data_IF_374814723106
#
_entry.id   IF_374814723106
#
_cell.length_a   1.000
_cell.length_b   1.000
_cell.length_c   1.000
_cell.angle_alpha   90.00
_cell.angle_beta   90.00
_cell.angle_gamma   90.00
#
_symmetry.space_group_name_H-M   'P 1'
#
loop_
_entity.id
_entity.type
_entity.pdbx_description
1 polymer ?
#
# COMPACT_ATOMS: atom_id res chain seq x y z
N UNK A 1 2.26 -14.59 -11.77
CA UNK A 1 1.34 -13.21 -11.88
C UNK A 1 0.04 -12.94 -12.66
N UNK A 2 -0.61 -12.56 -12.18
CA UNK A 2 -2.15 -12.47 -12.88
C UNK A 2 -2.16 -11.43 -13.46
N UNK A 3 -2.38 -10.75 -14.77
CA UNK A 3 -2.00 -9.38 -16.04
C UNK A 3 -3.32 -8.85 -15.08
N UNK A 4 -3.98 -9.49 -14.83
CA UNK A 4 -5.88 -8.31 -14.79
C UNK A 4 -6.13 -7.81 -13.20
N UNK A 5 -5.07 -9.15 -12.18
CA UNK A 5 -4.94 -8.48 -10.76
C UNK A 5 -3.96 -7.05 -11.13
N UNK A 6 -2.87 -7.16 -11.82
CA UNK A 6 -1.78 -6.14 -11.74
C UNK A 6 -2.43 -5.30 -12.32
N UNK A 7 -3.06 -4.80 -13.19
CA UNK A 7 -3.97 -3.95 -14.26
C UNK A 7 -4.51 -2.98 -12.74
N UNK A 8 -5.50 -3.90 -11.97
CA UNK A 8 -6.43 -3.45 -11.06
C UNK A 8 -5.40 -2.41 -10.10
N UNK A 9 -4.33 -3.29 -9.53
CA UNK A 9 -3.20 -2.72 -8.43
C UNK A 9 -3.04 -1.21 -8.84
N UNK A 10 -2.53 -1.68 -10.10
CA UNK A 10 -1.97 -0.23 -11.20
C UNK A 10 -3.13 1.00 -11.14
N UNK A 11 -4.49 0.36 -11.44
CA UNK A 11 -5.37 1.58 -11.36
C UNK A 11 -6.03 2.05 -10.00
N UNK A 12 -6.08 1.13 -9.34
CA UNK A 12 -6.05 1.79 -7.81
C UNK A 12 -5.08 2.47 -7.17
N UNK A 13 -3.59 2.09 -7.41
CA UNK A 13 -2.62 3.37 -6.60
C UNK A 13 -3.06 4.68 -7.61
N UNK A 14 -3.07 4.35 -9.27
CA UNK A 14 -3.23 5.69 -10.00
C UNK A 14 -4.54 6.98 -9.16
N UNK A 15 -5.82 6.16 -8.67
CA UNK A 15 -6.81 6.93 -7.77
C UNK A 15 -5.85 7.56 -6.97
N UNK A 16 -5.41 7.22 -6.40
CA UNK A 16 -4.52 8.15 -5.10
C UNK A 16 -3.14 8.51 -5.02
N UNK A 17 -3.02 9.32 -6.66
CA UNK A 17 -1.97 9.97 -6.92
C UNK A 17 -0.47 9.67 -7.39
N UNK A 18 -0.57 8.24 -7.70
CA UNK A 18 0.44 7.84 -8.46
C UNK A 18 0.39 7.46 -10.08
N UNK A 19 1.85 8.39 -10.99
CA UNK A 19 1.35 8.31 -12.32
C UNK A 19 1.46 6.56 -12.77
N UNK A 20 0.63 6.62 -13.86
CA UNK A 20 0.69 4.82 -14.47
C UNK A 20 1.76 4.84 -15.01
N UNK A 21 3.33 5.59 -15.44
CA UNK A 21 4.27 5.73 -15.77
C UNK A 21 4.97 5.29 -14.89
N UNK A 22 4.66 5.76 -13.72
CA UNK A 22 6.03 4.98 -12.76
C UNK A 22 5.81 3.94 -12.36
N UNK A 23 4.05 3.40 -12.24
CA UNK A 23 3.90 2.37 -12.03
C UNK A 23 4.51 1.33 -13.17
N UNK A 24 4.66 1.77 -14.41
CA UNK A 24 4.87 0.91 -15.74
C UNK A 24 6.59 0.76 -15.68
N UNK A 25 7.45 1.35 -15.01
CA UNK A 25 8.72 1.09 -14.72
C UNK A 25 9.34 -0.20 -14.38
N UNK A 26 10.21 -0.78 -15.06
CA UNK A 26 10.82 -2.27 -14.48
C UNK A 26 11.39 -1.96 -12.77
N UNK A 27 10.88 -3.06 -12.08
CA UNK A 27 11.21 -2.96 -10.73
C UNK A 27 13.10 -3.36 -10.26
N UNK A 28 13.24 -2.54 -9.40
CA UNK A 28 14.33 -2.71 -8.79
C UNK A 28 15.02 -3.97 -9.17
N UNK A 29 16.24 -4.42 -9.29
CA UNK A 29 16.82 -5.58 -9.28
C UNK A 29 16.31 -6.19 -7.98
N UNK A 30 16.59 -7.65 -8.45
CA UNK A 30 15.57 -8.98 -7.59
C UNK A 30 14.36 -8.70 -7.05
N UNK A 31 13.28 -7.70 -7.32
CA UNK A 31 12.06 -7.23 -6.91
C UNK A 31 11.32 -7.96 -8.23
N UNK A 32 10.22 -8.68 -7.82
CA UNK A 32 9.05 -9.35 -9.11
C UNK A 32 7.96 -7.69 -8.95
N UNK A 33 7.32 -8.01 -10.03
CA UNK A 33 6.76 -7.02 -10.63
C UNK A 33 5.14 -6.80 -9.61
N UNK A 34 5.23 -7.58 -8.71
CA UNK A 34 4.00 -7.18 -8.17
C UNK A 34 4.76 -6.90 -6.30
N UNK A 35 6.01 -7.31 -5.90
CA UNK A 35 6.13 -6.45 -5.22
C UNK A 35 6.99 -5.03 -5.12
N UNK A 36 7.03 -4.80 -6.40
CA UNK A 36 7.24 -3.38 -6.49
C UNK A 36 5.99 -2.61 -6.38
N UNK A 37 4.74 -3.10 -6.78
CA UNK A 37 3.63 -2.58 -6.45
C UNK A 37 2.86 -2.44 -5.28
N UNK A 38 3.47 -3.25 -4.75
CA UNK A 38 2.52 -3.78 -3.06
C UNK A 38 3.88 -2.42 -2.21
N UNK A 39 5.48 -2.68 -3.05
CA UNK A 39 6.18 -1.43 -1.83
C UNK A 39 5.41 0.27 -1.98
N UNK A 40 5.00 0.39 -3.67
CA UNK A 40 4.18 1.86 -3.64
C UNK A 40 2.56 1.77 -3.04
N UNK A 41 1.80 1.05 -2.91
CA UNK A 41 1.38 0.67 -2.01
C UNK A 41 1.43 0.88 -0.35
N UNK A 42 2.58 0.14 0.08
CA UNK A 42 2.79 0.48 1.45
C UNK A 42 3.58 2.17 1.41
N UNK A 43 3.87 2.76 0.41
CA UNK A 43 4.25 4.14 0.67
C UNK A 43 3.35 4.94 0.83
N UNK A 44 2.15 4.75 0.00
CA UNK A 44 0.88 5.42 -0.34
C UNK A 44 0.56 5.60 1.71
N UNK A 45 0.55 4.39 2.14
CA UNK A 45 0.00 3.96 3.18
C UNK A 45 1.06 4.89 4.61
N UNK A 46 2.21 4.97 4.30
CA UNK A 46 2.88 5.43 5.12
C UNK A 46 3.30 7.09 5.03
N UNK A 47 2.87 7.57 3.55
CA UNK A 47 2.40 8.93 3.41
C UNK A 47 1.60 9.33 4.16
N UNK A 48 -0.04 8.56 4.54
CA UNK A 48 -1.27 8.99 5.10
C UNK A 48 -0.86 9.09 6.69
N UNK A 49 0.00 7.85 7.22
CA UNK A 49 0.36 7.78 8.71
C UNK A 49 1.28 8.94 8.87
N UNK A 50 2.28 9.52 8.21
CA UNK A 50 2.82 10.71 8.29
C UNK A 50 2.08 11.95 8.55
N UNK A 51 1.24 12.13 7.39
CA UNK A 51 0.09 13.33 7.48
C UNK A 51 -1.49 13.05 8.61
N UNK A 52 -1.06 11.96 9.19
CA UNK A 52 -1.92 11.94 10.33
C UNK A 52 -3.44 11.62 9.35
N UNK A 53 -3.28 10.92 8.59
CA UNK A 53 -4.68 11.04 7.53
C UNK A 53 -5.17 9.52 7.47
N UNK A 54 -3.97 8.51 7.72
CA UNK A 54 -4.49 7.46 7.69
C UNK A 54 -5.20 6.87 9.26
N UNK A 55 -6.42 5.89 8.88
CA UNK A 55 -7.42 5.53 9.72
C UNK A 55 -7.35 3.94 9.91
N UNK A 56 -7.51 3.68 11.47
CA UNK A 56 -7.39 2.52 11.74
C UNK A 56 -8.69 1.58 11.34
N UNK A 57 -8.33 0.14 11.39
CA UNK A 57 -9.80 -0.67 10.96
C UNK A 57 -9.03 -1.97 11.93
N UNK A 58 -10.18 -2.28 12.80
CA UNK A 58 -10.87 -1.17 13.86
C UNK A 58 -10.29 -0.31 13.98
N UNK A 59 -11.23 0.58 14.16
CA UNK A 59 -11.40 1.80 14.88
C UNK A 59 -12.22 2.10 16.31
N UNK A 60 -11.68 2.12 17.32
CA UNK A 60 -10.36 1.61 17.62
C UNK A 60 -9.59 1.18 17.76
N UNK A 61 -8.62 1.02 17.45
CA UNK A 61 -7.10 -0.31 17.35
C UNK A 61 -7.72 -1.37 18.52
N UNK A 62 -7.69 -2.43 18.42
CA UNK A 62 -7.81 -3.76 19.15
C UNK A 62 -5.87 -3.70 19.57
N UNK A 63 -5.72 -3.90 20.76
CA UNK A 63 -4.85 -4.06 21.65
C UNK A 63 -4.37 -6.27 21.64
N UNK A 64 -2.82 -6.11 21.52
CA UNK A 64 -2.95 -7.59 22.12
C UNK A 64 -2.28 -7.42 23.25
N UNK A 65 -1.71 -8.54 24.01
CA UNK A 65 -1.55 -9.18 25.34
C UNK A 65 -0.63 -8.30 25.74
N UNK A 66 0.66 -7.55 25.21
CA UNK A 66 1.52 -6.55 25.32
C UNK A 66 1.16 -5.15 25.19
N UNK A 67 -0.47 -4.84 25.14
CA UNK A 67 -1.22 -3.61 24.67
C UNK A 67 -0.23 -2.75 23.46
N UNK A 68 -0.20 -3.35 22.65
CA UNK A 68 0.45 -2.90 20.85
C UNK A 68 -0.89 -3.13 20.26
N UNK A 69 -1.25 -1.79 19.35
CA UNK A 69 -2.14 -1.59 18.73
C UNK A 69 -2.30 -3.15 17.81
N UNK A 70 -3.35 -3.58 17.34
CA UNK A 70 -3.75 -4.56 16.60
C UNK A 70 -4.81 -3.58 15.39
N UNK A 71 -4.41 -3.09 14.29
CA UNK A 71 -5.52 -2.33 13.37
C UNK A 71 -4.60 -2.84 11.96
N UNK A 72 -5.31 -2.80 10.90
CA UNK A 72 -5.07 -2.20 9.53
C UNK A 72 -4.81 -0.75 9.17
N UNK A 73 -4.05 -0.13 8.91
CA UNK A 73 -4.03 1.42 8.98
C UNK A 73 -4.14 1.41 7.34
N UNK A 74 -5.39 2.22 7.20
CA UNK A 74 -5.78 2.70 5.47
C UNK A 74 -5.86 4.20 5.48
#
# INVERSE_FOLDING_TARGET
>A
INPAGMAERKALLCRHGYDTAFLDQPPPRGAAADDFLDAAAMTLIAGRIASGEARPLPDPPGRDSFGIPVAIWA
#
